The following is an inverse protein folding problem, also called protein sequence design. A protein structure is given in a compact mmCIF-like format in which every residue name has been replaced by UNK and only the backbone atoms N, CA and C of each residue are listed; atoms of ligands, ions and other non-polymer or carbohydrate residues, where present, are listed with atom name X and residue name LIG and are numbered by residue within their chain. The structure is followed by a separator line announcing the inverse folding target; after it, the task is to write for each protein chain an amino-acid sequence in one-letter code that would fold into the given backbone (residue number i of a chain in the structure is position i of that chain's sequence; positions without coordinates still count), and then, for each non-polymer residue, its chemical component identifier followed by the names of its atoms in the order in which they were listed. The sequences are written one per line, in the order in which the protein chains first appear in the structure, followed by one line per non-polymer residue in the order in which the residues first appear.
data_IF_144759315234
#
_entry.id   IF_144759315234
#
_cell.length_a   1.000
_cell.length_b   1.000
_cell.length_c   1.000
_cell.angle_alpha   90.00
_cell.angle_beta   90.00
_cell.angle_gamma   90.00
#
_symmetry.space_group_name_H-M   'P 1'
#
loop_
_entity.id
_entity.type
_entity.pdbx_description
1 polymer ?
#
# COMPACT_ATOMS: atom_id res chain seq x y z
N UNK A 1 -61.88 -35.83 -23.52
CA UNK A 1 -60.34 -35.69 -23.05
C UNK A 1 -60.08 -34.33 -23.12
N UNK A 2 -59.03 -34.00 -21.86
CA UNK A 2 -59.11 -32.68 -21.36
C UNK A 2 -57.90 -33.17 -21.45
N UNK A 3 -57.25 -31.81 -22.63
CA UNK A 3 -56.23 -31.61 -23.31
C UNK A 3 -55.04 -31.38 -22.27
N UNK A 4 -53.86 -32.22 -21.75
CA UNK A 4 -52.86 -31.65 -20.55
C UNK A 4 -51.93 -30.86 -21.49
N UNK A 5 -52.20 -30.79 -22.56
CA UNK A 5 -51.12 -29.31 -22.97
C UNK A 5 -51.63 -27.80 -22.66
N UNK A 6 -53.34 -27.86 -22.37
CA UNK A 6 -53.77 -26.63 -22.29
C UNK A 6 -53.11 -25.77 -20.79
N UNK A 7 -52.91 -26.88 -20.14
CA UNK A 7 -52.99 -27.08 -18.35
C UNK A 7 -50.99 -26.54 -18.11
N UNK A 8 -50.14 -27.10 -18.59
CA UNK A 8 -49.44 -27.12 -18.68
C UNK A 8 -48.92 -25.37 -19.70
N UNK A 9 -49.21 -25.29 -19.96
CA UNK A 9 -48.81 -23.59 -21.02
C UNK A 9 -49.58 -22.66 -20.04
N UNK A 10 -50.75 -23.03 -19.30
CA UNK A 10 -51.81 -21.52 -18.18
C UNK A 10 -50.89 -21.72 -16.99
N UNK A 11 -50.28 -22.65 -16.46
CA UNK A 11 -49.38 -22.43 -15.21
C UNK A 11 -47.43 -22.28 -15.43
N UNK A 12 -47.28 -22.64 -16.88
CA UNK A 12 -45.96 -21.77 -17.47
C UNK A 12 -46.13 -20.15 -17.13
N UNK A 13 -47.46 -19.33 -18.02
CA UNK A 13 -47.67 -18.36 -17.77
C UNK A 13 -47.82 -17.27 -16.53
N UNK A 14 -48.36 -17.74 -15.87
CA UNK A 14 -48.81 -17.71 -14.41
C UNK A 14 -47.44 -17.32 -13.93
N UNK A 15 -46.67 -18.22 -14.14
CA UNK A 15 -45.09 -18.30 -13.45
C UNK A 15 -44.30 -17.12 -14.19
N UNK A 16 -44.40 -16.78 -15.12
CA UNK A 16 -43.37 -15.67 -15.60
C UNK A 16 -43.96 -14.03 -15.53
N UNK A 17 -45.41 -14.23 -15.42
CA UNK A 17 -45.82 -12.91 -14.64
C UNK A 17 -45.49 -12.16 -13.65
N UNK A 18 -45.53 -13.69 -12.35
CA UNK A 18 -44.68 -13.34 -11.09
C UNK A 18 -42.88 -12.40 -10.75
N UNK A 19 -42.11 -13.89 -12.06
CA UNK A 19 -40.83 -13.10 -12.00
C UNK A 19 -40.75 -11.80 -12.19
N UNK A 20 -41.53 -11.11 -13.65
CA UNK A 20 -41.30 -10.10 -14.34
C UNK A 20 -41.33 -8.75 -12.59
N UNK A 21 -42.82 -9.22 -11.95
CA UNK A 21 -43.08 -8.10 -11.25
C UNK A 21 -42.11 -7.95 -9.82
N UNK A 22 -41.46 -9.56 -9.63
CA UNK A 22 -40.54 -8.84 -8.48
C UNK A 22 -39.29 -8.42 -9.08
N UNK A 23 -38.82 -9.05 -10.28
CA UNK A 23 -37.64 -7.68 -10.61
C UNK A 23 -37.79 -6.68 -10.90
N UNK A 24 -39.02 -6.52 -11.41
CA UNK A 24 -39.18 -5.26 -11.70
C UNK A 24 -39.08 -3.97 -10.69
N UNK A 25 -39.80 -4.70 -9.18
CA UNK A 25 -39.68 -4.00 -7.79
C UNK A 25 -38.52 -4.00 -7.31
N UNK A 26 -37.36 -5.11 -7.87
CA UNK A 26 -35.89 -4.78 -7.27
C UNK A 26 -35.19 -3.71 -8.21
N UNK A 27 -35.51 -3.91 -9.18
CA UNK A 27 -34.59 -2.53 -10.32
C UNK A 27 -34.95 -1.22 -10.10
N UNK A 28 -36.08 -1.15 -9.74
CA UNK A 28 -36.78 0.63 -9.27
C UNK A 28 -36.45 0.73 -7.71
N UNK A 29 -35.99 -0.29 -7.10
CA UNK A 29 -35.69 -0.38 -5.71
C UNK A 29 -33.67 0.36 -5.76
N UNK A 30 -33.19 -0.16 -7.11
CA UNK A 30 -31.70 -0.17 -7.14
C UNK A 30 -31.65 1.52 -8.63
N UNK A 31 -32.25 1.57 -9.32
CA UNK A 31 -33.02 3.38 -9.83
C UNK A 31 -33.36 4.15 -9.21
N UNK A 32 -33.05 4.27 -7.66
CA UNK A 32 -33.66 5.73 -6.96
C UNK A 32 -32.40 6.67 -7.37
N UNK A 33 -33.12 7.68 -8.23
CA UNK A 33 -32.23 8.62 -8.34
C UNK A 33 -31.59 9.45 -7.48
N UNK A 34 -30.05 8.95 -6.84
CA UNK A 34 -29.60 9.83 -5.75
C UNK A 34 -29.70 10.89 -7.12
N UNK A 35 -29.52 11.96 -6.83
CA UNK A 35 -29.63 13.36 -7.79
C UNK A 35 -27.66 13.64 -7.86
N UNK A 36 -27.99 13.92 -9.43
CA UNK A 36 -26.10 13.71 -9.69
C UNK A 36 -25.83 14.63 -9.06
N UNK A 37 -26.69 15.54 -8.81
CA UNK A 37 -25.56 17.26 -7.56
C UNK A 37 -25.60 16.32 -6.35
N UNK A 38 -26.52 15.27 -5.68
CA UNK A 38 -26.06 14.57 -4.22
C UNK A 38 -24.62 13.86 -4.66
N UNK A 39 -24.78 13.20 -5.28
CA UNK A 39 -23.61 12.70 -6.15
C UNK A 39 -22.31 13.22 -5.77
N UNK A 40 -22.27 14.64 -6.29
CA UNK A 40 -21.34 15.75 -6.96
C UNK A 40 -21.08 16.26 -5.56
N UNK A 41 -22.29 16.41 -4.90
CA UNK A 41 -21.57 16.96 -3.16
C UNK A 41 -21.18 16.29 -2.61
N UNK A 42 -21.31 14.97 -2.07
CA UNK A 42 -20.37 13.96 -1.55
C UNK A 42 -19.42 13.36 -2.20
N UNK A 43 -19.05 13.90 -3.18
CA UNK A 43 -17.65 13.94 -3.58
C UNK A 43 -16.83 15.43 -3.50
N UNK A 44 -17.52 16.08 -3.94
CA UNK A 44 -16.81 17.24 -3.50
C UNK A 44 -16.57 17.54 -1.95
N UNK A 45 -17.63 17.12 -1.00
CA UNK A 45 -17.48 16.91 0.21
C UNK A 45 -16.63 15.98 0.66
N UNK A 46 -15.72 14.69 0.33
CA UNK A 46 -15.33 14.25 0.61
C UNK A 46 -13.51 14.62 -0.01
N UNK A 47 -13.58 15.21 -1.05
CA UNK A 47 -12.73 16.45 -1.79
C UNK A 47 -12.36 17.74 -0.70
N UNK A 48 -13.04 18.25 -0.27
CA UNK A 48 -13.20 19.46 0.91
C UNK A 48 -12.09 18.46 2.09
N UNK A 49 -12.56 17.48 2.43
CA UNK A 49 -12.14 16.75 3.62
C UNK A 49 -10.36 16.43 3.13
N UNK A 50 -9.82 16.59 2.45
CA UNK A 50 -8.36 16.50 1.54
C UNK A 50 -7.81 17.56 1.31
N UNK A 51 -8.80 18.76 1.24
CA UNK A 51 -8.56 20.51 1.23
C UNK A 51 -8.12 21.21 2.48
N UNK A 52 -8.70 20.28 3.76
CA UNK A 52 -8.25 20.57 5.18
C UNK A 52 -6.71 19.56 5.30
N UNK A 53 -5.60 20.24 4.99
CA UNK A 53 -4.08 19.95 5.44
C UNK A 53 -3.42 18.88 4.85
N UNK A 54 -3.89 17.91 3.90
CA UNK A 54 -2.89 16.80 3.40
C UNK A 54 -1.95 17.35 2.30
N UNK A 55 -0.49 17.82 2.76
CA UNK A 55 0.11 18.48 1.65
C UNK A 55 0.45 17.22 1.03
N UNK A 56 0.57 17.14 -0.50
CA UNK A 56 0.39 16.26 -1.43
C UNK A 56 1.74 16.11 -1.08
N UNK A 57 2.00 14.68 -1.00
CA UNK A 57 3.55 13.98 -0.53
C UNK A 57 4.17 14.61 -1.68
N UNK A 58 5.34 15.44 -1.62
CA UNK A 58 6.05 15.53 -2.65
C UNK A 58 7.00 14.51 -3.14
N UNK A 59 6.51 13.79 -3.40
CA UNK A 59 7.49 12.01 -4.09
C UNK A 59 8.84 12.34 -4.30
N UNK A 60 9.29 13.41 -5.04
CA UNK A 60 10.55 13.88 -5.29
C UNK A 60 11.31 13.79 -4.07
N UNK A 61 10.54 14.96 -3.11
CA UNK A 61 11.50 15.49 -2.14
C UNK A 61 11.53 14.15 -1.23
N UNK A 62 10.64 13.15 -1.17
CA UNK A 62 10.47 11.88 0.27
C UNK A 62 11.62 11.08 -0.95
N UNK A 63 11.56 10.68 -2.08
CA UNK A 63 12.89 10.18 -2.70
C UNK A 63 14.28 10.36 -2.78
N UNK A 64 14.30 11.19 -2.24
CA UNK A 64 15.71 11.72 -1.95
C UNK A 64 16.22 11.88 -0.83
N UNK A 65 15.30 12.44 0.31
CA UNK A 65 15.26 12.08 1.70
C UNK A 65 15.28 10.45 1.83
N UNK A 66 15.48 9.13 1.20
CA UNK A 66 15.35 7.69 1.30
C UNK A 66 16.46 7.64 1.08
N UNK A 67 17.03 8.07 -0.48
CA UNK A 67 18.06 8.07 -0.44
C UNK A 67 19.37 8.58 0.44
N UNK A 68 19.04 9.31 0.73
CA UNK A 68 20.10 10.29 2.08
C UNK A 68 20.15 9.44 3.16
N UNK A 69 18.94 8.50 3.45
CA UNK A 69 18.62 7.24 4.85
C UNK A 69 19.50 6.82 4.30
N UNK A 70 19.25 5.63 3.12
CA UNK A 70 20.09 4.72 2.83
C UNK A 70 21.20 5.23 2.67
N UNK A 71 22.57 6.30 2.29
CA UNK A 71 23.70 6.55 2.53
C UNK A 71 24.21 6.96 3.81
N UNK A 72 23.38 7.30 5.02
CA UNK A 72 23.58 7.45 5.81
C UNK A 72 23.83 6.21 6.82
N UNK A 73 23.00 5.32 6.66
CA UNK A 73 22.83 3.92 6.96
C UNK A 73 24.08 3.22 6.62
N UNK A 74 24.25 3.39 5.61
CA UNK A 74 25.88 2.75 4.88
C UNK A 74 27.11 3.07 5.59
N UNK A 75 26.90 4.76 5.73
CA UNK A 75 28.03 4.82 6.43
C UNK A 75 27.88 4.72 8.34
N UNK A 76 26.92 4.81 8.45
CA UNK A 76 26.76 4.03 9.83
C UNK A 76 27.57 2.36 10.09
N UNK A 77 27.39 1.72 9.32
CA UNK A 77 27.22 0.64 9.32
C UNK A 77 29.19 0.67 9.30
N UNK A 78 29.56 1.25 8.52
CA UNK A 78 30.88 0.58 8.23
C UNK A 78 31.56 1.71 9.30
N UNK A 79 31.39 2.93 9.96
CA UNK A 79 31.93 2.83 11.38
C UNK A 79 31.56 1.97 12.38
N UNK A 80 30.82 1.52 12.71
CA UNK A 80 30.46 0.25 13.65
C UNK A 80 31.29 -0.86 13.38
N UNK A 81 31.87 -1.24 11.81
CA UNK A 81 32.77 -2.22 11.92
C UNK A 81 34.12 -1.80 12.51
N UNK A 82 34.49 -0.65 11.62
CA UNK A 82 35.58 0.12 12.45
C UNK A 82 35.81 0.31 14.31
N UNK A 83 35.05 -0.06 15.36
CA UNK A 83 34.83 0.28 16.07
C UNK A 83 35.49 -1.12 17.33
N UNK A 84 34.52 -2.33 16.22
CA UNK A 84 35.03 -3.90 16.36
C UNK A 84 36.54 -4.26 16.68
N UNK A 85 37.22 -3.81 17.86
CA UNK A 85 38.59 -4.59 18.18
C UNK A 85 38.42 -5.90 17.77
N UNK A 86 39.33 -6.47 17.40
CA UNK A 86 39.33 -8.19 16.93
C UNK A 86 40.03 -8.42 18.42
N UNK A 87 39.58 -8.96 18.73
CA UNK A 87 40.43 -9.41 20.39
C UNK A 87 40.63 -11.15 20.09
N UNK A 88 41.41 -11.19 20.45
CA UNK A 88 42.12 -12.93 19.97
C UNK A 88 44.05 -12.91 20.41
N UNK A 89 44.49 -13.27 20.98
CA UNK A 89 45.60 -14.15 21.08
C UNK A 89 46.19 -14.94 20.24
N UNK A 90 44.55 -15.49 19.88
CA UNK A 90 44.38 -16.59 18.52
C UNK A 90 43.66 -16.41 17.59
N UNK A 91 44.44 -15.43 16.64
CA UNK A 91 44.01 -15.02 15.38
C UNK A 91 44.03 -15.75 13.86
N UNK A 92 43.12 -16.58 13.09
CA UNK A 92 43.12 -17.70 12.66
C UNK A 92 43.56 -17.19 11.18
N UNK A 93 44.42 -15.93 11.44
CA UNK A 93 45.33 -15.60 10.33
C UNK A 93 44.49 -14.91 8.85
N UNK A 94 45.45 -14.73 7.64
CA UNK A 94 44.99 -14.02 6.35
C UNK A 94 43.79 -14.82 5.96
N UNK A 95 43.60 -16.58 6.24
CA UNK A 95 42.08 -16.38 5.69
C UNK A 95 41.50 -16.17 6.64
N UNK A 96 40.79 -16.24 7.52
CA UNK A 96 39.99 -15.67 8.42
C UNK A 96 39.68 -14.66 8.09
N UNK A 97 40.85 -13.24 7.77
CA UNK A 97 40.03 -12.16 7.32
C UNK A 97 39.32 -11.93 6.31
N UNK A 98 40.09 -12.78 5.21
CA UNK A 98 39.13 -12.56 3.95
C UNK A 98 37.71 -13.23 4.40
N UNK A 99 37.67 -14.45 4.85
CA UNK A 99 36.44 -14.88 4.86
C UNK A 99 35.49 -13.87 5.72
N UNK A 100 36.10 -13.43 6.72
CA UNK A 100 35.25 -12.73 7.99
C UNK A 100 34.69 -11.36 6.94
N UNK A 101 35.90 -10.83 6.14
CA UNK A 101 35.48 -9.41 5.20
C UNK A 101 34.31 -9.64 4.59
N UNK A 102 34.36 -11.10 3.22
CA UNK A 102 33.34 -11.34 2.59
C UNK A 102 31.90 -11.27 3.61
N UNK A 103 31.53 -12.49 4.40
CA UNK A 103 30.45 -12.70 4.99
C UNK A 103 30.19 -10.84 6.04
N UNK A 104 30.82 -10.17 6.81
CA UNK A 104 30.97 -9.12 7.01
C UNK A 104 30.03 -8.01 5.60
N UNK A 105 30.72 -8.27 4.42
CA UNK A 105 30.03 -7.19 3.56
C UNK A 105 28.52 -8.09 2.95
N UNK A 106 28.26 -9.43 2.95
CA UNK A 106 26.61 -10.09 3.11
C UNK A 106 26.21 -9.37 3.94
N UNK A 107 26.35 -9.67 5.02
CA UNK A 107 25.59 -8.90 6.33
C UNK A 107 25.79 -7.46 6.20
N UNK A 108 26.30 -6.79 6.01
CA UNK A 108 26.44 -5.15 5.64
C UNK A 108 25.37 -4.98 4.64
N UNK A 109 25.14 -5.78 3.54
CA UNK A 109 24.52 -5.62 2.21
C UNK A 109 23.21 -6.20 2.57
N UNK A 110 23.01 -6.74 3.38
CA UNK A 110 21.37 -7.12 4.06
C UNK A 110 20.54 -6.28 4.75
N UNK A 111 21.66 -6.08 5.91
CA UNK A 111 21.18 -5.11 6.74
C UNK A 111 20.95 -3.50 5.67
N UNK A 112 21.44 -3.03 4.91
CA UNK A 112 21.65 -2.00 4.66
C UNK A 112 19.95 -1.89 3.55
N UNK A 113 19.92 -3.05 3.16
CA UNK A 113 18.25 -3.15 2.70
C UNK A 113 17.06 -3.07 3.31
N UNK A 114 17.08 -3.50 4.58
CA UNK A 114 16.14 -3.07 5.66
C UNK A 114 16.32 -2.32 6.42
N UNK A 115 17.33 -1.34 6.83
CA UNK A 115 17.79 -0.05 7.50
C UNK A 115 16.58 0.39 7.43
N UNK A 116 15.09 0.63 7.29
CA UNK A 116 14.33 1.51 7.65
C UNK A 116 14.28 2.03 9.12
N UNK A 117 15.02 3.59 9.34
CA UNK A 117 15.39 4.29 10.42
C UNK A 117 14.41 4.82 10.38
N UNK A 118 13.71 4.85 9.78
CA UNK A 118 12.46 6.48 9.77
C UNK A 118 13.23 7.51 9.63
N UNK A 119 14.54 8.20 9.40
CA UNK A 119 14.96 9.34 9.15
C UNK A 119 14.44 9.81 7.92
N UNK A 120 13.94 9.13 6.66
CA UNK A 120 13.78 10.07 6.13
C UNK A 120 12.50 10.87 6.00
N UNK A 121 11.40 9.59 6.80
CA UNK A 121 10.55 10.73 7.17
C UNK A 121 10.43 12.17 7.85
N UNK A 122 11.14 11.88 8.88
CA UNK A 122 11.54 13.01 9.89
C UNK A 122 12.27 14.06 8.86
N UNK A 123 13.05 13.81 7.71
CA UNK A 123 14.13 14.98 7.17
C UNK A 123 13.09 15.25 6.26
N UNK A 124 11.62 14.65 5.95
CA UNK A 124 10.65 14.94 4.57
C UNK A 124 9.96 15.49 5.65
N UNK A 125 9.75 15.76 6.94
CA UNK A 125 8.63 16.84 7.81
C UNK A 125 9.14 17.59 7.75
N UNK A 126 10.62 17.60 8.09
CA UNK A 126 11.30 19.71 8.79
C UNK A 126 11.57 20.14 6.94
N UNK A 127 11.99 19.54 6.45
CA UNK A 127 12.12 19.81 4.60
C UNK A 127 10.60 20.53 4.05
N UNK A 128 9.46 20.13 4.73
CA UNK A 128 8.38 20.30 4.03
C UNK A 128 7.27 21.48 4.71
N UNK A 129 8.02 21.17 6.20
CA UNK A 129 7.58 22.20 6.91
C UNK A 129 8.20 23.66 7.06
N UNK A 130 9.89 23.82 6.14
CA UNK A 130 10.44 24.54 5.78
C UNK A 130 10.38 25.13 4.52
N UNK A 131 10.17 24.73 3.77
CA UNK A 131 9.74 24.99 1.81
C UNK A 131 8.00 24.95 2.17
#
# INVERSE_FOLDING_TARGET
MIDTTMLQNQILDSARGNRDAAFKEKAERAAGKKDFQETLRETVELQKSDAGGKKVVDKKLMDVCVEMESLFVAKMMKEMRSTVHKTGWIHGGFAEDIFEDMLYDKYSLEMSKNANLGLATMLYKEMSSKI
#
